data_IF_229462690555
#
_entry.id   IF_229462690555
#
_cell.length_a   1.000
_cell.length_b   1.000
_cell.length_c   1.000
_cell.angle_alpha   90.00
_cell.angle_beta   90.00
_cell.angle_gamma   90.00
#
_symmetry.space_group_name_H-M   'P 1'
#
loop_
_entity.id
_entity.type
_entity.pdbx_description
1 polymer ?
#
# COMPACT_ATOMS: atom_id res chain seq x y z
N UNK A 1 -6.33 16.78 7.91
CA UNK A 1 -6.70 16.74 6.30
C UNK A 1 -5.19 17.71 5.96
N UNK A 2 -4.89 18.91 6.17
CA UNK A 2 -3.76 18.90 6.29
C UNK A 2 -2.16 18.57 6.09
N UNK A 3 -2.14 17.19 7.13
CA UNK A 3 -0.88 16.03 7.35
C UNK A 3 -1.28 15.23 6.07
N UNK A 4 -2.45 14.89 6.13
CA UNK A 4 -2.79 13.36 4.45
C UNK A 4 -2.40 14.13 3.45
N UNK A 5 -2.56 15.37 3.15
CA UNK A 5 -2.35 16.19 1.79
C UNK A 5 -0.89 16.38 1.81
N UNK A 6 -0.23 16.56 2.53
CA UNK A 6 1.33 16.15 2.59
C UNK A 6 1.92 14.93 2.39
N UNK A 7 1.24 13.98 3.31
CA UNK A 7 2.11 12.58 2.86
C UNK A 7 1.26 11.70 1.43
N UNK A 8 0.45 12.28 0.95
CA UNK A 8 0.35 11.88 -0.16
C UNK A 8 1.17 12.78 -1.31
N UNK A 9 1.56 13.86 -1.46
CA UNK A 9 2.47 14.62 -2.46
C UNK A 9 3.87 13.76 -2.18
N UNK A 10 4.74 13.73 -0.18
CA UNK A 10 5.73 12.67 -0.28
C UNK A 10 5.75 11.27 -0.94
N UNK A 11 4.39 10.88 -0.75
CA UNK A 11 3.91 9.28 -2.00
C UNK A 11 4.22 9.66 -3.32
N UNK A 12 4.07 10.51 -3.76
CA UNK A 12 3.97 10.53 -5.33
C UNK A 12 5.60 11.19 -5.26
N UNK A 13 6.36 11.48 -5.13
CA UNK A 13 7.62 12.01 -5.26
C UNK A 13 8.48 10.78 -5.06
N UNK A 14 8.24 9.95 -4.41
CA UNK A 14 9.13 8.70 -3.85
C UNK A 14 8.61 7.15 -5.06
N UNK A 15 7.31 7.54 -5.62
CA UNK A 15 7.16 6.74 -6.73
C UNK A 15 8.15 7.37 -7.67
N UNK A 16 8.06 8.52 -8.37
CA UNK A 16 9.27 8.86 -9.36
C UNK A 16 10.72 9.28 -8.50
N UNK A 17 10.64 8.75 -8.02
CA UNK A 17 12.21 8.85 -7.52
C UNK A 17 12.79 7.55 -7.57
N UNK A 18 12.20 6.98 -7.21
CA UNK A 18 12.21 5.19 -7.40
C UNK A 18 12.60 4.51 -8.92
N UNK A 19 11.37 4.95 -9.59
CA UNK A 19 11.54 4.57 -11.22
C UNK A 19 12.85 5.56 -11.34
N UNK A 20 13.66 6.61 -11.05
CA UNK A 20 14.98 6.92 -11.71
C UNK A 20 16.03 6.25 -10.79
N UNK A 21 15.95 5.19 -9.55
CA UNK A 21 17.11 4.03 -9.04
C UNK A 21 16.45 3.43 -9.99
N UNK A 22 15.68 2.91 -10.49
CA UNK A 22 15.40 1.16 -11.46
C UNK A 22 16.24 0.96 -12.46
N UNK A 23 15.97 2.36 -13.09
CA UNK A 23 16.47 2.75 -14.56
C UNK A 23 18.26 2.48 -14.57
N UNK A 24 18.72 3.00 -13.52
CA UNK A 24 19.69 3.20 -13.32
C UNK A 24 20.91 1.67 -13.59
N UNK A 25 20.53 0.64 -13.17
CA UNK A 25 21.45 -0.54 -12.79
C UNK A 25 21.45 -1.33 -14.26
N UNK A 26 22.45 -1.93 -14.70
CA UNK A 26 22.51 -2.60 -16.31
C UNK A 26 22.87 -3.93 -15.85
N UNK A 27 21.40 -4.38 -15.48
CA UNK A 27 21.58 -6.33 -15.00
C UNK A 27 20.10 -6.02 -15.83
N UNK A 28 19.86 -6.69 -16.92
CA UNK A 28 18.81 -6.57 -17.70
C UNK A 28 18.00 -8.37 -17.49
N UNK A 29 18.59 -9.28 -16.83
CA UNK A 29 18.73 -10.73 -16.63
C UNK A 29 17.35 -10.06 -15.37
N UNK A 30 17.46 -9.03 -14.59
CA UNK A 30 16.84 -8.57 -12.73
C UNK A 30 15.53 -7.96 -13.45
N UNK A 31 15.86 -7.23 -14.47
CA UNK A 31 14.68 -6.30 -14.94
C UNK A 31 13.75 -7.23 -16.07
N UNK A 32 13.94 -8.31 -16.19
CA UNK A 32 12.57 -9.03 -16.99
C UNK A 32 12.47 -10.13 -15.94
N UNK A 33 12.58 -9.75 -14.39
CA UNK A 33 11.66 -10.96 -13.65
C UNK A 33 10.77 -9.62 -13.31
N UNK A 34 9.71 -10.49 -13.04
CA UNK A 34 8.18 -9.15 -12.34
C UNK A 34 8.18 -9.74 -10.91
N UNK A 35 8.54 -8.84 -10.17
CA UNK A 35 8.18 -8.70 -8.58
C UNK A 35 7.65 -10.15 -7.99
N UNK A 36 8.37 -10.68 -7.13
CA UNK A 36 7.59 -12.20 -6.41
C UNK A 36 6.96 -12.04 -5.13
N UNK A 37 7.71 -10.78 -4.74
CA UNK A 37 6.62 -9.74 -3.24
C UNK A 37 7.12 -8.23 -3.12
N UNK A 38 6.10 -8.41 -2.01
CA UNK A 38 5.77 -6.67 -1.65
C UNK A 38 5.83 -6.69 -0.47
N UNK A 39 7.20 -6.25 0.40
CA UNK A 39 7.58 -5.51 1.70
C UNK A 39 7.28 -4.46 2.13
N UNK A 40 5.74 -4.16 2.80
CA UNK A 40 5.12 -2.81 2.65
C UNK A 40 5.39 -2.39 4.70
N UNK A 41 6.10 -1.06 4.90
CA UNK A 41 5.64 -0.56 5.98
C UNK A 41 5.36 0.45 5.64
N UNK A 42 5.03 0.47 6.94
CA UNK A 42 4.66 2.06 7.34
C UNK A 42 3.27 2.16 8.84
N UNK A 43 2.19 3.07 8.39
CA UNK A 43 1.64 3.05 9.34
C UNK A 43 -0.13 2.63 8.84
N UNK A 44 -1.43 3.07 9.10
CA UNK A 44 -2.57 2.49 9.22
C UNK A 44 -2.90 2.98 7.71
N UNK A 45 -2.17 3.47 6.87
CA UNK A 45 -2.08 3.77 5.54
C UNK A 45 -1.84 2.34 4.51
N UNK A 46 -0.78 1.86 5.43
CA UNK A 46 -0.35 0.33 5.19
C UNK A 46 -0.67 -0.34 5.81
N UNK A 47 -1.09 -0.84 6.37
CA UNK A 47 -1.70 -1.74 7.32
C UNK A 47 -2.97 -2.69 6.66
N UNK A 48 -2.86 -3.45 6.58
CA UNK A 48 -3.64 -4.54 5.57
C UNK A 48 -4.40 -5.55 6.91
N UNK A 49 -4.47 -5.34 8.18
CA UNK A 49 -4.65 -6.21 8.97
C UNK A 49 -3.52 -6.38 10.40
N UNK A 50 -2.78 -5.99 10.51
CA UNK A 50 -1.45 -6.49 11.57
C UNK A 50 -2.25 -5.71 12.90
N UNK A 51 -3.07 -4.46 13.04
CA UNK A 51 -3.57 -3.94 14.60
C UNK A 51 -4.62 -5.45 14.78
N UNK A 52 -4.48 -5.97 16.08
CA UNK A 52 -5.14 -6.51 16.36
C UNK A 52 -6.76 -6.58 16.55
N UNK A 53 -7.56 -7.03 16.43
CA UNK A 53 -9.37 -7.42 16.33
C UNK A 53 -9.51 -6.34 17.96
N UNK A 54 -9.11 -7.16 18.91
CA UNK A 54 -9.39 -6.09 19.62
C UNK A 54 -8.88 -4.90 19.63
N UNK A 55 -8.17 -4.51 19.32
CA UNK A 55 -7.19 -3.28 19.26
C UNK A 55 -7.71 -1.56 18.63
N UNK A 56 -7.83 -2.68 17.61
CA UNK A 56 -7.99 -1.50 16.25
C UNK A 56 -9.58 -1.61 15.75
N UNK A 57 -9.72 -0.53 15.57
CA UNK A 57 -10.66 0.32 15.40
C UNK A 57 -11.11 0.14 13.64
N UNK A 58 -10.13 -0.17 12.68
CA UNK A 58 -10.08 -0.80 11.61
C UNK A 58 -10.84 -2.32 11.69
N UNK A 59 -11.34 -2.57 12.32
CA UNK A 59 -12.24 -3.88 12.45
C UNK A 59 -13.56 -3.57 13.23
N UNK A 60 -13.91 -2.29 12.81
CA UNK A 60 -15.44 -1.90 13.45
C UNK A 60 -15.84 -1.45 12.08
N UNK A 61 -17.37 -1.01 11.67
CA UNK A 61 -17.97 -0.20 10.89
C UNK A 61 -17.16 1.52 10.87
N UNK A 62 -17.21 1.89 10.09
CA UNK A 62 -17.62 1.29 8.69
C UNK A 62 -16.66 1.11 7.78
N UNK A 63 -15.59 0.29 8.41
CA UNK A 63 -14.02 0.35 7.64
C UNK A 63 -14.53 -0.84 6.50
N UNK A 64 -14.15 -0.78 5.48
CA UNK A 64 -14.56 -2.34 4.20
C UNK A 64 -15.43 -2.47 3.60
N UNK A 65 -16.56 -1.20 3.98
CA UNK A 65 -17.61 -1.19 3.93
C UNK A 65 -18.17 -0.95 1.99
N UNK A 66 -17.10 -0.56 1.29
CA UNK A 66 -17.32 -0.34 -0.03
C UNK A 66 -16.68 -1.68 -0.77
N UNK A 67 -15.33 -2.10 -0.08
CA UNK A 67 -14.81 -3.88 -0.52
C UNK A 67 -14.01 -4.27 0.62
N UNK A 68 -14.11 -5.40 1.30
CA UNK A 68 -15.24 -6.68 1.24
C UNK A 68 -16.78 -6.45 1.46
N UNK A 69 -16.99 -5.66 1.70
CA UNK A 69 -18.57 -5.47 2.49
C UNK A 69 -17.98 -5.67 4.17
N UNK A 70 -17.31 -5.87 4.67
CA UNK A 70 -16.84 -6.03 6.10
C UNK A 70 -15.44 -5.32 6.25
N UNK A 71 -15.16 -5.05 7.73
CA UNK A 71 -14.38 -4.65 8.41
C UNK A 71 -13.19 -5.56 7.83
N UNK A 72 -11.97 -5.34 7.33
CA UNK A 72 -10.63 -6.42 7.25
C UNK A 72 -9.33 -5.85 7.44
N UNK A 73 -9.15 -4.93 8.90
CA UNK A 73 -8.06 -4.66 9.17
C UNK A 73 -7.68 -3.12 8.40
N UNK A 74 -8.31 -2.92 7.29
CA UNK A 74 -7.80 -2.18 6.91
C UNK A 74 -8.43 -1.10 7.19
N UNK A 75 -7.50 0.17 7.47
CA UNK A 75 -7.87 1.72 7.55
C UNK A 75 -8.58 2.75 6.99
N UNK A 76 -9.54 1.97 5.54
CA UNK A 76 -10.20 2.78 4.85
C UNK A 76 -11.57 1.80 4.56
N UNK A 77 -12.28 2.52 3.84
CA UNK A 77 -13.53 2.15 3.28
C UNK A 77 -13.23 0.69 2.32
N UNK A 78 -12.40 0.56 1.76
CA UNK A 78 -11.78 -0.58 0.89
C UNK A 78 -10.55 -0.33 0.68
N UNK A 79 -10.05 -0.95 -0.39
CA UNK A 79 -8.93 -1.29 -1.08
C UNK A 79 -7.94 -0.15 -0.50
N UNK A 80 -6.67 -0.83 0.05
CA UNK A 80 -5.62 0.89 0.12
C UNK A 80 -4.39 0.52 -1.11
N UNK A 81 -3.98 1.82 -0.72
CA UNK A 81 -2.77 1.66 -2.16
C UNK A 81 -1.87 0.50 -2.14
N UNK A 82 -1.63 -0.03 -1.62
CA UNK A 82 -0.50 -1.36 -1.37
C UNK A 82 -1.38 -2.51 -2.20
N UNK A 83 -2.52 -2.87 -1.39
CA UNK A 83 -3.39 -3.80 -2.45
C UNK A 83 -3.37 -3.46 -3.74
N UNK A 84 -2.96 -2.27 -4.48
CA UNK A 84 -3.52 -1.89 -5.57
C UNK A 84 -1.69 -1.68 -5.99
N UNK A 85 -0.95 -1.61 -5.67
CA UNK A 85 0.06 -2.21 -5.82
C UNK A 85 0.98 -3.61 -5.62
N UNK A 86 0.18 -4.28 -4.81
CA UNK A 86 0.44 -5.51 -5.15
C UNK A 86 -0.50 -6.40 -6.07
N UNK A 87 -1.86 -5.84 -6.68
CA UNK A 87 -2.28 -6.51 -7.77
C UNK A 87 -1.37 -6.12 -9.00
N UNK A 88 -0.69 -4.94 -8.97
CA UNK A 88 -0.04 -4.36 -10.05
C UNK A 88 1.44 -5.23 -10.81
N UNK A 89 2.00 -5.66 -9.70
CA UNK A 89 3.21 -5.81 -9.60
C UNK A 89 3.35 -7.10 -9.38
N UNK A 90 2.15 -8.16 -8.77
CA UNK A 90 2.75 -9.63 -7.90
C UNK A 90 1.51 -10.14 -8.64
N UNK A 91 0.84 -9.76 -9.93
CA UNK A 91 -0.01 -10.10 -10.53
C UNK A 91 0.30 -10.29 -12.05
#
# INVERSE_FOLDING_TARGET
MASQFHFFINCFLLISGGLIGVYGSPDDEIRRRRPEKLFVFGDSYADTGNLRKSLGQSWDRPYGITNPGRPAGRFSDGLILTDYLGMYFLI
#
